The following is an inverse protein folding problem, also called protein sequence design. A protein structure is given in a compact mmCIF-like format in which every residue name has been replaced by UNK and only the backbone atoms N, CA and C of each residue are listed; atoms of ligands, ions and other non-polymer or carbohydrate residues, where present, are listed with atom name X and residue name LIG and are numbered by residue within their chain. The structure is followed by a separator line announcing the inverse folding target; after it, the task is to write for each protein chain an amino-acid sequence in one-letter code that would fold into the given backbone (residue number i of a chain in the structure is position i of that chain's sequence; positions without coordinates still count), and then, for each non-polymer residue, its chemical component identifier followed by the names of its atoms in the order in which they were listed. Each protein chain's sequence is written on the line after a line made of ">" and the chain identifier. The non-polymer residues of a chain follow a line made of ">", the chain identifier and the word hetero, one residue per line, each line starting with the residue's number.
data_IF_259945292082
#
_entry.id   IF_259945292082
#
_cell.length_a   1.000
_cell.length_b   1.000
_cell.length_c   1.000
_cell.angle_alpha   90.00
_cell.angle_beta   90.00
_cell.angle_gamma   90.00
#
_symmetry.space_group_name_H-M   'P 1'
#
loop_
_entity.id
_entity.type
_entity.pdbx_description
1 polymer ?
#
# COMPACT_ATOMS: atom_id res chain seq x y z
N UNK A 1 -17.24 -26.58 1.76
CA UNK A 1 -16.02 -26.04 1.67
C UNK A 1 -14.73 -25.57 2.72
N UNK A 2 -14.06 -26.06 3.37
CA UNK A 2 -12.74 -25.95 4.55
C UNK A 2 -12.29 -24.67 3.87
N UNK A 3 -11.75 -23.75 4.33
CA UNK A 3 -11.14 -22.35 4.17
C UNK A 3 -9.58 -22.49 4.28
N UNK A 4 -8.87 -22.43 3.19
CA UNK A 4 -7.90 -22.55 3.98
C UNK A 4 -7.32 -21.62 4.57
N UNK A 5 -6.42 -21.81 5.94
CA UNK A 5 -5.99 -21.00 7.04
C UNK A 5 -3.94 -21.00 7.22
N UNK A 6 -3.74 -19.75 7.03
CA UNK A 6 -2.42 -19.67 7.30
C UNK A 6 -2.05 -20.25 8.81
N UNK A 7 -0.69 -20.96 8.98
CA UNK A 7 -0.27 -20.93 10.29
C UNK A 7 -0.20 -20.08 11.36
N UNK A 8 0.66 -19.08 10.77
CA UNK A 8 0.89 -17.54 10.81
C UNK A 8 0.15 -16.62 10.77
N UNK A 9 -0.39 -15.82 11.07
CA UNK A 9 -1.36 -14.39 11.08
C UNK A 9 -0.93 -13.46 11.88
N UNK A 10 -0.05 -12.63 11.85
CA UNK A 10 0.54 -11.22 12.68
C UNK A 10 -0.02 -10.33 12.36
N UNK A 11 -0.45 -9.74 13.38
CA UNK A 11 -0.79 -8.48 13.25
C UNK A 11 -0.82 -7.13 12.47
N UNK A 12 -1.37 -7.12 10.92
CA UNK A 12 -1.16 -6.14 10.34
C UNK A 12 -1.75 -4.58 10.58
N UNK A 13 -0.55 -3.87 10.88
CA UNK A 13 -0.38 -2.51 11.33
C UNK A 13 -0.48 -1.70 9.86
N UNK A 14 -1.71 -0.76 10.08
CA UNK A 14 -1.32 0.42 8.59
C UNK A 14 -1.37 1.53 9.61
N UNK A 15 0.26 2.01 9.27
CA UNK A 15 0.09 3.44 9.52
C UNK A 15 -0.58 4.69 8.68
N UNK A 16 -1.20 4.04 8.34
CA UNK A 16 -1.58 5.19 7.11
C UNK A 16 -2.57 4.43 6.41
N UNK A 17 -4.37 4.81 6.20
CA UNK A 17 -4.92 4.25 5.89
C UNK A 17 -5.59 5.44 4.61
N UNK A 18 -5.70 6.68 4.68
CA UNK A 18 -6.17 7.60 3.62
C UNK A 18 -4.79 7.65 2.34
N UNK A 19 -5.01 7.38 1.31
CA UNK A 19 -4.72 7.80 0.10
C UNK A 19 -3.38 8.93 -0.08
N UNK A 20 -2.58 9.15 -0.45
CA UNK A 20 -1.77 10.65 -0.59
C UNK A 20 -2.66 11.24 -2.15
N UNK A 21 -3.50 12.34 -1.33
CA UNK A 21 -3.97 12.93 -2.74
C UNK A 21 -2.79 14.51 -3.23
N UNK A 22 -3.35 14.76 -4.17
CA UNK A 22 -2.57 15.92 -5.05
C UNK A 22 -3.32 16.87 -4.71
N UNK A 23 -2.54 18.02 -4.00
CA UNK A 23 -2.91 19.54 -3.63
C UNK A 23 -4.20 20.16 -4.91
N UNK A 24 -5.25 20.35 -4.05
CA UNK A 24 -6.25 21.20 -4.88
C UNK A 24 -7.07 19.98 -5.89
N UNK A 25 -7.06 19.11 -5.65
CA UNK A 25 -8.06 18.05 -6.20
C UNK A 25 -8.94 17.80 -6.20
N UNK A 26 -9.17 18.07 -4.82
CA UNK A 26 -10.58 18.81 -4.53
C UNK A 26 -11.73 19.61 -4.77
N UNK A 27 -10.82 20.04 -5.27
CA UNK A 27 -11.12 21.90 -5.85
C UNK A 27 -11.46 21.92 -7.63
N UNK A 28 -10.64 21.19 -7.80
CA UNK A 28 -10.58 21.05 -9.61
C UNK A 28 -10.75 19.77 -10.24
N UNK A 29 -11.93 19.97 -11.14
CA UNK A 29 -12.27 18.23 -11.45
C UNK A 29 -11.10 17.94 -12.56
N UNK A 30 -10.50 19.07 -13.35
CA UNK A 30 -9.03 18.86 -14.06
C UNK A 30 -8.40 18.39 -13.33
N UNK A 31 -7.63 18.38 -12.23
CA UNK A 31 -6.53 17.75 -11.64
C UNK A 31 -7.11 16.41 -10.65
N UNK A 32 -6.68 15.38 -11.43
CA UNK A 32 -6.77 13.97 -10.77
C UNK A 32 -6.19 14.26 -9.39
N UNK A 33 -7.10 12.74 -8.91
CA UNK A 33 -6.56 13.19 -7.23
C UNK A 33 -5.14 12.09 -7.05
N UNK A 34 -4.76 11.11 -8.03
CA UNK A 34 -3.02 10.97 -8.60
C UNK A 34 -2.10 11.93 -7.67
N UNK A 35 -1.17 11.25 -6.21
CA UNK A 35 -0.18 12.55 -6.07
C UNK A 35 0.81 12.78 -7.06
N UNK A 36 1.24 14.25 -6.90
CA UNK A 36 2.41 14.25 -7.21
C UNK A 36 3.19 15.28 -6.60
N UNK A 37 4.87 15.34 -6.17
CA UNK A 37 5.05 16.58 -5.61
C UNK A 37 4.95 17.98 -6.15
N UNK A 38 4.77 18.63 -5.13
CA UNK A 38 4.32 20.12 -5.54
C UNK A 38 6.09 20.82 -5.62
N UNK A 39 6.07 22.04 -6.67
CA UNK A 39 7.07 22.72 -6.64
C UNK A 39 6.92 23.82 -6.94
N UNK A 40 6.08 24.50 -6.46
CA UNK A 40 5.99 26.13 -6.31
C UNK A 40 6.19 26.40 -5.20
N UNK A 41 7.54 27.56 -5.45
CA UNK A 41 7.57 28.40 -3.90
C UNK A 41 6.58 28.40 -3.10
N UNK A 42 5.56 29.33 -3.10
CA UNK A 42 4.40 29.59 -2.47
C UNK A 42 3.75 28.55 -1.81
N UNK A 43 3.99 27.46 -2.53
CA UNK A 43 3.41 26.07 -2.17
C UNK A 43 2.97 25.46 -0.53
N UNK A 44 1.90 25.99 -0.02
CA UNK A 44 2.23 25.97 1.44
C UNK A 44 2.10 24.00 2.05
N UNK A 45 1.91 22.98 0.98
CA UNK A 45 2.11 21.77 1.38
C UNK A 45 3.52 21.42 1.43
N UNK A 46 4.58 22.33 0.08
CA UNK A 46 6.04 21.56 -0.42
C UNK A 46 6.44 22.59 1.19
N UNK A 47 6.50 23.22 1.49
CA UNK A 47 6.62 23.75 3.24
C UNK A 47 6.38 22.99 4.06
N UNK A 48 5.33 22.59 4.25
CA UNK A 48 5.25 21.47 4.97
C UNK A 48 4.43 21.80 6.24
N UNK A 49 3.34 22.65 5.75
CA UNK A 49 3.10 23.83 7.28
C UNK A 49 1.65 22.95 7.81
N UNK A 50 1.28 23.27 9.17
CA UNK A 50 0.67 22.49 10.12
C UNK A 50 -0.88 22.52 9.23
N UNK A 51 -1.64 21.47 9.29
CA UNK A 51 -3.33 21.56 8.95
C UNK A 51 -2.95 21.21 7.40
N UNK A 52 -2.07 20.86 6.56
CA UNK A 52 -2.16 21.15 5.56
C UNK A 52 -1.75 19.51 4.52
N UNK A 53 -2.14 19.05 3.70
CA UNK A 53 -2.10 17.57 3.08
C UNK A 53 -1.09 17.23 3.53
N UNK A 54 -0.26 16.21 4.14
CA UNK A 54 0.85 15.45 4.04
C UNK A 54 1.48 14.58 3.17
N UNK A 55 2.83 14.98 2.94
CA UNK A 55 2.98 14.02 1.55
C UNK A 55 3.76 12.64 2.11
N UNK A 56 3.75 11.84 0.89
CA UNK A 56 4.55 10.47 0.94
C UNK A 56 6.02 10.85 1.50
N UNK A 57 6.56 10.07 2.26
CA UNK A 57 7.92 10.09 2.85
C UNK A 57 8.18 8.48 3.67
N UNK A 58 9.15 8.23 3.78
CA UNK A 58 9.49 6.52 4.06
C UNK A 58 9.17 6.05 5.44
N UNK A 59 8.88 6.83 6.39
CA UNK A 59 8.25 6.68 7.83
C UNK A 59 6.75 6.14 7.26
N UNK A 60 5.91 6.48 6.57
CA UNK A 60 4.68 5.63 5.86
C UNK A 60 5.10 4.25 5.78
N UNK A 61 6.37 3.60 5.67
CA UNK A 61 6.71 2.12 5.32
C UNK A 61 5.97 1.49 6.09
N UNK A 62 5.41 0.08 5.61
CA UNK A 62 5.01 -0.99 6.38
C UNK A 62 6.17 -1.84 6.99
N UNK A 63 5.62 -2.66 7.96
CA UNK A 63 6.55 -3.38 8.75
C UNK A 63 7.01 -4.40 7.41
N UNK A 64 8.24 -5.02 6.64
CA UNK A 64 8.97 -5.87 5.99
C UNK A 64 7.78 -7.28 5.98
N UNK A 65 7.84 -7.52 7.72
CA UNK A 65 7.32 -9.37 7.20
C UNK A 65 6.20 -9.17 6.88
N UNK A 66 4.87 -7.77 6.90
CA UNK A 66 3.31 -8.14 6.56
C UNK A 66 3.29 -6.57 5.23
N UNK A 67 4.16 -6.66 5.00
CA UNK A 67 4.27 -5.60 3.42
C UNK A 67 3.98 -6.92 2.66
N UNK A 68 2.70 -6.29 1.60
CA UNK A 68 2.18 -6.98 0.53
C UNK A 68 1.61 -8.00 1.47
N UNK A 69 0.88 -8.41 2.39
CA UNK A 69 0.20 -9.36 2.79
C UNK A 69 -1.50 -9.09 2.79
N UNK A 70 -2.31 -10.14 2.56
CA UNK A 70 -3.62 -9.85 2.55
C UNK A 70 -4.08 -9.98 3.95
N UNK A 71 -5.33 -9.67 3.95
CA UNK A 71 -6.17 -9.66 5.85
C UNK A 71 -6.33 -11.04 5.83
N UNK A 72 -6.54 -12.39 4.64
CA UNK A 72 -6.35 -13.78 4.76
C UNK A 72 -5.08 -14.37 5.59
N UNK A 73 -4.14 -13.79 5.24
CA UNK A 73 -2.92 -13.91 5.72
C UNK A 73 -1.82 -14.60 4.78
N UNK A 74 -1.80 -15.13 3.64
CA UNK A 74 -1.35 -14.65 2.47
C UNK A 74 -1.14 -13.48 1.67
N UNK A 75 0.39 -13.90 0.96
CA UNK A 75 0.52 -13.13 -0.10
C UNK A 75 0.04 -13.11 -1.52
N UNK A 76 -0.56 -12.03 -2.21
CA UNK A 76 -1.13 -12.18 -3.15
C UNK A 76 -0.05 -12.01 -4.22
N UNK A 77 -0.03 -13.59 -5.04
CA UNK A 77 0.63 -13.90 -6.30
C UNK A 77 -0.53 -13.95 -7.48
N UNK A 78 0.24 -13.46 -8.51
CA UNK A 78 -0.60 -13.48 -10.07
C UNK A 78 -0.33 -14.11 -10.82
N UNK A 79 -1.11 -15.48 -11.50
CA UNK A 79 -0.81 -16.54 -12.40
C UNK A 79 -0.89 -16.29 -13.63
N UNK A 80 -0.04 -16.72 -14.73
CA UNK A 80 -0.23 -16.26 -16.00
C UNK A 80 -0.38 -17.60 -16.77
N UNK A 81 0.21 -18.64 -16.28
CA UNK A 81 0.36 -20.21 -16.89
C UNK A 81 0.35 -21.07 -15.80
N UNK A 82 0.34 -22.57 -16.26
CA UNK A 82 0.19 -23.48 -15.44
C UNK A 82 1.61 -23.93 -14.73
N UNK A 83 2.68 -23.32 -15.75
CA UNK A 83 4.15 -23.46 -14.93
C UNK A 83 4.37 -22.26 -13.92
N UNK A 84 3.61 -21.35 -13.83
CA UNK A 84 3.63 -20.42 -12.54
C UNK A 84 3.16 -21.12 -11.24
N UNK A 85 2.21 -21.97 -11.56
CA UNK A 85 1.35 -22.49 -10.40
C UNK A 85 2.30 -23.65 -9.59
N UNK A 86 3.62 -23.95 -10.29
CA UNK A 86 4.24 -25.02 -9.61
C UNK A 86 4.87 -24.97 -9.04
N UNK A 87 5.38 -23.06 -9.08
CA UNK A 87 5.88 -22.43 -8.36
C UNK A 87 5.24 -21.61 -6.51
N UNK A 88 4.18 -22.58 -6.51
CA UNK A 88 3.66 -21.77 -5.59
C UNK A 88 3.22 -23.98 -5.01
N UNK A 89 3.64 -24.54 -5.44
CA UNK A 89 3.33 -26.22 -5.01
C UNK A 89 4.99 -26.20 -3.54
N UNK A 90 5.83 -25.27 -3.71
CA UNK A 90 6.32 -25.35 -2.43
C UNK A 90 6.30 -24.29 -1.56
N UNK A 91 5.14 -23.18 -1.80
CA UNK A 91 5.11 -22.24 -0.98
C UNK A 91 3.92 -22.26 -0.72
N UNK A 92 3.15 -23.23 -0.06
CA UNK A 92 1.95 -23.51 -0.18
C UNK A 92 0.89 -23.26 1.09
N UNK A 93 2.10 -22.70 2.23
CA UNK A 93 1.67 -22.83 3.20
C UNK A 93 2.39 -21.45 4.09
N UNK A 94 3.14 -21.10 3.35
CA UNK A 94 4.84 -20.37 3.81
C UNK A 94 4.57 -19.17 4.11
N UNK A 95 5.13 -18.85 5.55
CA UNK A 95 5.50 -17.77 6.01
C UNK A 95 6.97 -17.33 5.92
N UNK A 96 7.26 -17.10 4.94
CA UNK A 96 8.90 -16.48 4.45
C UNK A 96 8.13 -14.87 4.57
#
# INVERSE_FOLDING_TARGET
>A
MTALRPLLKPKIVKKRTKKFIRHQSDGYVKIKHNWRKPRGIDNRAQRRFKGQILMPNIGYGSNKKTKHRLPIGFRKFLVHNVKELEALLMCNKSVN
#
